data_IF_512171906980
#
_entry.id   IF_512171906980
#
_cell.length_a   1.000
_cell.length_b   1.000
_cell.length_c   1.000
_cell.angle_alpha   90.00
_cell.angle_beta   90.00
_cell.angle_gamma   90.00
#
_symmetry.space_group_name_H-M   'P 1'
#
loop_
_entity.id
_entity.type
_entity.pdbx_description
1 polymer ?
#
# COMPACT_ATOMS: atom_id res chain seq x y z
N UNK A 1 6.36 -8.98 -7.13
CA UNK A 1 6.76 -10.03 -6.97
C UNK A 1 7.28 -10.61 -8.34
N UNK A 2 8.43 -11.33 -8.55
CA UNK A 2 8.96 -11.30 -9.39
C UNK A 2 9.41 -13.13 -9.41
N UNK A 3 9.01 -14.25 -10.64
CA UNK A 3 9.84 -15.77 -10.47
C UNK A 3 10.62 -15.69 -11.04
N UNK A 4 12.20 -15.93 -10.29
CA UNK A 4 13.43 -16.50 -11.35
C UNK A 4 14.09 -15.02 -11.22
N UNK A 5 13.61 -14.07 -10.18
CA UNK A 5 14.60 -12.40 -10.27
C UNK A 5 16.18 -13.03 -10.73
N UNK A 6 16.43 -12.60 -12.15
CA UNK A 6 17.64 -12.09 -11.73
C UNK A 6 18.06 -10.98 -12.50
N UNK A 7 18.49 -10.08 -11.72
CA UNK A 7 19.05 -8.61 -11.49
C UNK A 7 17.34 -7.85 -10.94
N UNK A 8 16.87 -7.99 -10.55
CA UNK A 8 15.74 -7.67 -9.32
C UNK A 8 15.12 -6.42 -10.53
N UNK A 9 14.55 -5.09 -9.76
CA UNK A 9 13.59 -4.45 -11.01
C UNK A 9 13.93 -3.56 -12.32
N UNK A 10 15.82 -4.08 -12.03
CA UNK A 10 16.22 -2.85 -13.13
C UNK A 10 16.05 -4.21 -14.51
N UNK A 11 15.69 -5.86 -14.17
CA UNK A 11 15.69 -6.55 -15.23
C UNK A 11 13.96 -6.61 -15.83
N UNK A 12 13.20 -5.65 -15.16
CA UNK A 12 11.76 -5.42 -15.84
C UNK A 12 11.87 -4.61 -17.34
N UNK A 13 12.85 -4.06 -17.75
CA UNK A 13 13.22 -3.49 -19.44
C UNK A 13 12.63 -4.57 -20.30
N UNK A 14 11.67 -3.85 -20.92
CA UNK A 14 10.79 -4.99 -21.95
C UNK A 14 9.95 -5.66 -21.52
N UNK A 15 10.06 -6.24 -19.86
CA UNK A 15 8.98 -7.11 -19.54
C UNK A 15 7.35 -6.82 -19.46
N UNK A 16 7.21 -7.69 -19.11
CA UNK A 16 5.77 -7.68 -18.73
C UNK A 16 5.14 -7.80 -17.75
N UNK A 17 4.58 -6.79 -16.76
CA UNK A 17 3.84 -6.95 -15.43
C UNK A 17 2.45 -6.74 -15.43
N UNK A 18 1.86 -7.69 -14.52
CA UNK A 18 0.09 -7.74 -14.49
C UNK A 18 0.30 -6.77 -12.91
N UNK A 19 -1.23 -6.25 -12.67
CA UNK A 19 -1.51 -5.24 -11.76
C UNK A 19 -2.62 -4.40 -11.93
N UNK A 20 -3.15 -3.87 -11.00
CA UNK A 20 -4.37 -3.32 -11.21
C UNK A 20 -3.61 -1.86 -11.89
N UNK A 21 -4.05 -1.41 -12.82
CA UNK A 21 -3.95 -0.42 -13.67
C UNK A 21 -4.70 1.22 -12.48
N UNK A 22 -3.91 1.93 -12.83
CA UNK A 22 -4.29 3.45 -11.91
C UNK A 22 -4.39 3.08 -10.68
N UNK A 23 -4.63 2.06 -9.59
CA UNK A 23 -3.97 1.40 -8.04
C UNK A 23 -2.62 2.27 -7.97
N UNK A 24 -2.93 1.69 -6.36
CA UNK A 24 -1.58 1.89 -5.61
C UNK A 24 -0.46 1.39 -6.24
N UNK A 25 -0.79 -0.01 -6.64
CA UNK A 25 0.16 -1.20 -7.66
C UNK A 25 0.72 -0.90 -8.75
N UNK A 26 0.25 0.17 -9.32
CA UNK A 26 0.68 1.11 -10.62
C UNK A 26 1.54 1.92 -9.89
N UNK A 27 1.69 2.64 -9.26
CA UNK A 27 1.92 3.68 -8.31
C UNK A 27 3.36 3.37 -7.71
N UNK A 28 3.22 2.11 -7.21
CA UNK A 28 4.56 1.36 -6.54
C UNK A 28 5.64 0.91 -7.72
N UNK A 29 5.38 0.43 -9.06
CA UNK A 29 5.81 -0.14 -9.63
C UNK A 29 6.50 1.09 -10.64
N UNK A 30 5.51 2.54 -10.39
CA UNK A 30 6.28 3.84 -11.33
C UNK A 30 7.53 4.09 -10.46
N UNK A 31 7.15 4.06 -9.06
CA UNK A 31 8.47 4.37 -8.33
C UNK A 31 9.59 3.32 -8.35
N UNK A 32 9.63 2.08 -8.46
CA UNK A 32 10.66 1.01 -8.47
C UNK A 32 11.12 1.19 -10.15
N UNK A 33 10.69 1.56 -10.99
CA UNK A 33 11.08 1.67 -12.18
C UNK A 33 12.05 3.35 -12.00
N UNK A 34 11.41 3.92 -11.76
CA UNK A 34 12.32 5.86 -11.19
C UNK A 34 13.56 5.30 -10.88
N UNK A 35 13.68 4.80 -9.37
CA UNK A 35 14.63 4.31 -8.63
C UNK A 35 15.68 3.52 -9.43
N UNK A 36 15.15 2.84 -10.65
CA UNK A 36 16.63 2.26 -11.76
C UNK A 36 16.85 2.89 -12.92
N UNK A 37 16.07 3.90 -12.82
CA UNK A 37 16.53 5.42 -13.96
C UNK A 37 15.25 4.71 -15.07
N UNK A 38 14.65 3.88 -15.23
CA UNK A 38 13.43 3.21 -16.00
C UNK A 38 12.12 3.98 -15.84
N UNK A 39 11.22 4.38 -16.74
CA UNK A 39 9.79 4.50 -16.91
C UNK A 39 8.74 3.25 -17.15
N UNK A 40 7.19 3.81 -17.21
CA UNK A 40 6.45 3.01 -17.72
C UNK A 40 6.73 2.77 -18.81
N UNK A 41 7.13 3.26 -19.60
CA UNK A 41 7.63 3.17 -20.87
C UNK A 41 8.29 1.96 -21.56
N UNK A 42 8.97 1.79 -20.38
CA UNK A 42 9.89 1.29 -20.76
C UNK A 42 9.56 -0.68 -20.57
N UNK A 43 8.36 -0.90 -20.21
CA UNK A 43 7.93 -1.93 -19.60
C UNK A 43 6.52 -2.20 -20.02
N UNK A 44 5.82 -3.50 -20.21
CA UNK A 44 4.45 -3.70 -20.35
C UNK A 44 3.78 -3.51 -18.89
N UNK A 45 2.37 -3.03 -19.29
CA UNK A 45 1.42 -3.12 -18.17
C UNK A 45 0.29 -4.20 -18.73
N UNK A 46 -0.01 -5.22 -18.12
CA UNK A 46 -0.97 -5.12 -17.93
C UNK A 46 -2.28 -5.53 -17.25
N UNK A 47 -3.18 -5.14 -17.18
CA UNK A 47 -4.13 -4.71 -16.22
C UNK A 47 -4.87 -6.24 -15.63
N UNK A 48 -4.70 -6.08 -14.52
CA UNK A 48 -4.99 -7.60 -13.98
C UNK A 48 -6.00 -6.99 -12.82
N UNK A 49 -7.50 -7.79 -12.84
CA UNK A 49 -7.93 -8.29 -11.10
C UNK A 49 -7.06 -8.65 -10.46
N UNK A 50 -7.42 -8.14 -9.19
CA UNK A 50 -7.50 -8.62 -8.07
C UNK A 50 -7.54 -10.03 -7.31
N UNK A 51 -8.66 -10.45 -8.42
CA UNK A 51 -9.70 -11.63 -8.38
C UNK A 51 -8.84 -12.55 -8.75
N UNK A 52 -7.71 -12.22 -10.16
CA UNK A 52 -6.82 -12.79 -11.23
C UNK A 52 -5.51 -13.00 -10.51
N UNK A 53 -5.02 -11.94 -10.05
CA UNK A 53 -3.33 -12.08 -9.84
C UNK A 53 -2.72 -12.97 -9.15
N UNK A 54 -3.34 -13.57 -8.51
CA UNK A 54 -2.62 -14.90 -7.77
C UNK A 54 -3.15 -16.11 -8.92
N UNK A 55 -3.91 -16.19 -9.55
CA UNK A 55 -4.23 -17.01 -10.18
C UNK A 55 -2.97 -16.85 -11.70
N UNK A 56 -2.69 -15.73 -12.30
CA UNK A 56 -2.25 -15.69 -12.73
C UNK A 56 -0.81 -15.70 -12.70
N UNK A 57 -0.28 -14.93 -11.67
CA UNK A 57 1.69 -15.77 -11.03
C UNK A 57 1.49 -17.49 -10.88
N UNK A 58 0.54 -17.68 -11.14
CA UNK A 58 0.50 -19.41 -10.57
C UNK A 58 0.71 -20.29 -11.96
N UNK A 59 0.60 -19.25 -13.06
CA UNK A 59 0.91 -19.88 -14.48
C UNK A 59 2.53 -19.56 -15.20
N UNK A 60 2.58 -20.56 -15.83
CA UNK A 60 3.90 -19.85 -16.29
C UNK A 60 4.08 -19.05 -17.10
N UNK A 61 3.06 -18.58 -17.77
CA UNK A 61 3.11 -17.54 -18.89
C UNK A 61 3.81 -15.86 -18.10
N UNK A 62 3.43 -15.93 -16.40
CA UNK A 62 3.32 -14.76 -15.67
C UNK A 62 4.32 -14.67 -15.16
N UNK A 63 5.31 -13.58 -14.94
CA UNK A 63 6.49 -13.69 -14.32
C UNK A 63 6.87 -12.44 -13.31
N UNK A 64 5.87 -11.42 -13.57
CA UNK A 64 5.98 -10.08 -12.80
C UNK A 64 4.68 -9.72 -12.52
N UNK A 65 4.33 -9.24 -11.58
CA UNK A 65 3.23 -9.11 -10.61
C UNK A 65 3.57 -7.80 -9.56
N UNK A 66 2.58 -6.79 -9.58
CA UNK A 66 1.97 -5.97 -8.41
C UNK A 66 1.16 -6.54 -7.76
N UNK A 67 1.04 -6.45 -6.68
CA UNK A 67 0.17 -6.87 -5.54
C UNK A 67 0.16 -6.02 -3.94
N UNK A 68 -0.99 -6.31 -3.05
CA UNK A 68 -0.72 -6.08 -1.96
C UNK A 68 -1.59 -7.25 -1.13
N UNK A 69 -1.53 -7.52 0.10
CA UNK A 69 -1.67 -8.38 0.96
C UNK A 69 -3.23 -8.42 0.93
N UNK A 70 -3.65 -9.60 1.36
CA UNK A 70 -3.15 -10.89 1.70
C UNK A 70 -2.66 -11.43 0.38
N UNK A 71 -3.11 -11.09 -0.95
CA UNK A 71 -2.59 -12.03 -2.10
C UNK A 71 -1.07 -11.77 -2.64
N UNK A 72 -0.73 -10.73 -1.99
CA UNK A 72 1.00 -10.51 -2.09
C UNK A 72 1.71 -11.87 -1.28
N UNK A 73 1.00 -12.47 0.13
CA UNK A 73 1.57 -13.34 0.68
C UNK A 73 1.17 -14.89 -0.38
N UNK A 74 0.47 -14.93 -0.86
CA UNK A 74 -0.21 -15.71 -1.83
C UNK A 74 0.88 -15.92 -2.79
N UNK A 75 1.03 -15.37 -3.20
CA UNK A 75 1.68 -15.03 -4.71
C UNK A 75 3.55 -14.89 -4.37
N UNK A 76 3.76 -14.92 -3.15
CA UNK A 76 5.18 -14.87 -2.83
C UNK A 76 5.05 -16.40 -2.41
N UNK A 77 4.31 -17.13 -2.35
CA UNK A 77 4.63 -18.02 -1.93
C UNK A 77 4.55 -19.38 -3.40
N UNK A 78 4.51 -18.79 -4.30
CA UNK A 78 4.79 -19.63 -5.42
C UNK A 78 6.10 -20.21 -5.75
N UNK A 79 6.52 -20.98 -5.96
CA UNK A 79 7.87 -21.45 -6.10
C UNK A 79 8.70 -20.59 -6.97
N UNK A 80 9.97 -20.50 -6.80
CA UNK A 80 10.93 -19.64 -7.44
C UNK A 80 10.09 -17.51 -7.44
N UNK A 81 9.33 -17.28 -6.77
CA UNK A 81 8.71 -15.98 -6.46
C UNK A 81 9.55 -15.41 -5.41
N UNK A 82 10.01 -13.97 -5.74
CA UNK A 82 10.41 -12.90 -4.74
C UNK A 82 9.99 -11.72 -5.00
N UNK A 83 9.72 -11.40 -3.51
CA UNK A 83 9.44 -9.72 -3.39
C UNK A 83 10.83 -9.03 -3.51
N UNK A 84 11.06 -8.28 -4.99
CA UNK A 84 12.12 -7.45 -5.55
C UNK A 84 11.97 -5.92 -4.86
N UNK A 85 10.97 -5.62 -4.54
CA UNK A 85 10.23 -4.14 -4.09
C UNK A 85 9.25 -4.00 -3.54
N UNK A 86 8.95 -3.61 -2.61
CA UNK A 86 7.82 -3.29 -1.92
C UNK A 86 7.84 -2.04 -1.19
N UNK A 87 6.57 -1.05 -0.92
CA UNK A 87 6.67 -0.04 0.08
C UNK A 87 7.40 0.61 1.41
N UNK A 88 8.18 -0.42 1.52
CA UNK A 88 9.23 0.07 2.47
C UNK A 88 10.24 0.69 2.15
N UNK A 89 10.55 0.38 0.77
CA UNK A 89 11.57 1.33 0.19
C UNK A 89 11.37 3.04 -0.21
N UNK A 90 9.67 3.17 -0.37
CA UNK A 90 9.11 4.26 -0.54
C UNK A 90 8.63 4.51 0.64
N UNK A 91 9.15 5.03 2.28
CA UNK A 91 8.51 5.05 2.92
C UNK A 91 7.76 6.24 3.41
N UNK A 92 6.47 6.50 3.40
CA UNK A 92 4.84 7.39 3.50
C UNK A 92 4.10 7.40 2.09
N UNK A 93 4.79 6.87 1.08
CA UNK A 93 3.77 6.64 -0.09
C UNK A 93 2.94 6.46 -0.09
N UNK A 94 2.48 5.19 0.53
CA UNK A 94 1.68 4.24 0.58
C UNK A 94 0.92 4.34 2.15
N UNK A 95 -0.67 4.65 2.04
CA UNK A 95 -0.83 5.43 3.37
C UNK A 95 -2.01 4.39 2.87
N UNK A 96 -2.75 4.01 3.99
CA UNK A 96 -4.01 3.93 4.58
C UNK A 96 -4.61 5.02 5.38
N UNK A 97 -5.85 5.55 4.59
CA UNK A 97 -5.88 6.58 5.17
C UNK A 97 -7.40 6.74 5.59
N UNK A 98 -8.11 7.63 6.94
CA UNK A 98 -9.34 7.71 7.17
C UNK A 98 -9.56 8.88 6.56
N UNK A 99 -10.85 8.94 5.67
CA UNK A 99 -11.19 10.11 5.22
C UNK A 99 -12.65 10.55 5.59
N UNK A 100 -13.01 11.41 5.83
CA UNK A 100 -14.09 12.03 6.40
C UNK A 100 -14.59 13.27 5.49
N UNK A 101 -15.92 13.64 5.04
CA UNK A 101 -16.23 15.07 4.76
C UNK A 101 -16.46 15.90 5.29
N UNK A 102 -15.29 17.03 4.64
CA UNK A 102 -15.22 18.36 4.95
C UNK A 102 -16.78 19.08 5.56
N UNK A 103 -17.43 19.27 4.98
CA UNK A 103 -18.93 19.65 5.84
C UNK A 103 -19.50 18.93 6.86
N UNK A 104 -18.74 17.60 7.05
CA UNK A 104 -19.65 16.73 7.75
C UNK A 104 -18.82 17.32 9.29
N UNK A 105 -17.47 17.38 9.06
CA UNK A 105 -16.32 17.48 10.34
C UNK A 105 -17.00 19.35 10.77
N UNK A 106 -17.22 20.29 9.76
CA UNK A 106 -17.75 21.33 10.45
C UNK A 106 -18.83 21.41 10.86
N UNK A 107 -19.89 20.48 10.71
CA UNK A 107 -21.06 20.23 11.28
C UNK A 107 -20.69 19.49 12.81
N UNK A 108 -20.16 18.37 13.02
CA UNK A 108 -19.82 17.86 14.01
C UNK A 108 -18.71 17.50 14.10
N UNK A 109 -17.88 18.86 14.59
CA UNK A 109 -16.48 18.74 15.01
C UNK A 109 -16.20 17.59 16.22
N UNK A 110 -17.37 16.89 17.21
CA UNK A 110 -17.31 15.94 17.85
C UNK A 110 -16.67 14.46 16.56
N UNK A 111 -17.44 14.42 16.07
CA UNK A 111 -17.51 13.18 14.63
C UNK A 111 -15.69 13.02 14.99
N UNK A 112 -14.59 13.61 14.38
CA UNK A 112 -13.28 13.37 14.37
C UNK A 112 -12.56 13.33 15.53
N UNK A 113 -13.29 13.75 16.57
CA UNK A 113 -12.45 13.28 17.96
C UNK A 113 -13.10 12.00 18.37
N UNK A 114 -13.95 11.62 18.35
CA UNK A 114 -14.49 10.43 18.15
C UNK A 114 -13.78 9.37 17.62
N UNK A 115 -13.64 9.52 16.36
CA UNK A 115 -12.91 8.45 15.23
C UNK A 115 -11.51 8.04 15.60
N UNK A 116 -11.05 9.50 15.91
CA UNK A 116 -9.37 9.61 16.76
C UNK A 116 -9.46 8.67 17.51
N UNK A 117 -10.50 8.96 18.74
CA UNK A 117 -10.42 8.34 20.03
C UNK A 117 -10.43 6.93 20.02
N UNK A 118 -11.54 6.61 19.15
CA UNK A 118 -11.84 4.80 18.99
C UNK A 118 -10.49 4.02 18.50
N UNK A 119 -9.72 4.89 16.83
CA UNK A 119 -9.05 4.64 16.67
C UNK A 119 -7.68 4.09 17.62
N UNK A 120 -7.04 4.85 18.49
CA UNK A 120 -6.37 4.39 19.07
C UNK A 120 -6.75 3.89 20.66
N UNK A 121 -7.43 3.81 20.54
CA UNK A 121 -8.27 2.93 21.58
C UNK A 121 -7.96 1.71 21.38
N UNK A 122 -8.62 1.28 19.87
CA UNK A 122 -8.52 -0.20 19.22
C UNK A 122 -6.98 -0.07 19.03
N UNK A 123 -5.85 0.53 18.78
CA UNK A 123 -4.71 0.49 18.52
C UNK A 123 -3.82 0.01 19.48
N UNK A 124 -4.09 0.54 20.86
CA UNK A 124 -3.81 0.15 22.14
C UNK A 124 -4.29 -1.13 22.59
N UNK A 125 -5.42 -1.73 22.14
CA UNK A 125 -5.27 -3.26 22.31
C UNK A 125 -4.66 -3.74 21.42
N UNK A 126 -4.86 -3.69 20.16
CA UNK A 126 -3.68 -4.87 18.90
C UNK A 126 -2.24 -4.58 19.68
N UNK A 127 -1.76 -3.32 20.18
CA UNK A 127 -0.24 -3.97 20.80
C UNK A 127 -0.61 -4.23 21.99
N UNK A 128 -0.93 -4.51 22.65
CA UNK A 128 -1.35 -4.87 24.10
C UNK A 128 -1.09 -6.70 24.06
N UNK A 129 -0.03 -7.28 24.81
CA UNK A 129 0.08 -8.60 25.64
C UNK A 129 -0.75 -8.88 25.99
N UNK A 130 -1.90 -8.76 25.79
CA UNK A 130 -2.75 -9.47 26.62
C UNK A 130 -3.58 -10.23 26.19
N UNK A 131 -4.39 -11.03 26.88
CA UNK A 131 -5.67 -11.92 26.23
C UNK A 131 -6.53 -11.02 25.75
N UNK A 132 -6.63 -10.12 25.62
CA UNK A 132 -8.06 -8.95 25.17
C UNK A 132 -6.97 -8.51 23.59
N UNK A 133 -5.59 -8.24 23.87
CA UNK A 133 -4.60 -8.31 22.27
C UNK A 133 -4.86 -9.57 21.66
N UNK A 134 -4.42 -10.46 22.18
CA UNK A 134 -4.45 -11.37 21.41
C UNK A 134 -5.95 -11.94 20.33
N UNK A 135 -6.95 -12.08 21.28
CA UNK A 135 -8.62 -11.95 20.72
C UNK A 135 -8.62 -11.19 19.57
N UNK A 136 -8.35 -9.80 19.78
CA UNK A 136 -8.32 -8.19 18.74
C UNK A 136 -7.69 -9.10 17.54
N UNK A 137 -6.64 -9.28 17.60
CA UNK A 137 -5.79 -9.73 16.43
C UNK A 137 -5.80 -11.11 15.76
N UNK A 138 -6.56 -12.22 16.58
CA UNK A 138 -7.25 -13.14 16.13
C UNK A 138 -8.40 -12.57 15.27
N UNK A 139 -9.52 -11.82 15.84
CA UNK A 139 -10.72 -11.68 15.32
C UNK A 139 -10.17 -10.67 13.71
N UNK A 140 -9.08 -9.57 14.19
CA UNK A 140 -8.92 -9.38 13.00
C UNK A 140 -8.05 -10.53 11.91
N UNK A 141 -7.66 -11.23 12.07
CA UNK A 141 -7.07 -12.42 10.81
C UNK A 141 -8.05 -13.25 10.69
N UNK A 142 -9.05 -13.58 11.44
CA UNK A 142 -10.33 -14.07 10.55
C UNK A 142 -11.36 -13.18 9.68
N UNK A 143 -11.16 -11.98 9.87
CA UNK A 143 -11.76 -10.70 8.84
C UNK A 143 -11.42 -10.71 7.64
N UNK A 144 -9.92 -10.40 7.90
CA UNK A 144 -8.83 -10.54 6.88
C UNK A 144 -8.82 -11.95 5.87
N UNK A 145 -9.10 -12.75 6.44
CA UNK A 145 -9.25 -14.12 5.12
C UNK A 145 -8.01 -14.92 5.97
N UNK A 146 -7.07 -14.82 6.97
CA UNK A 146 -6.46 -15.53 7.67
C UNK A 146 -6.24 -15.75 8.99
N UNK A 147 -5.44 -16.30 9.68
CA UNK A 147 -5.53 -16.47 10.87
C UNK A 147 -4.70 -15.47 12.02
N UNK A 148 -4.50 -15.55 13.24
CA UNK A 148 -3.93 -14.80 13.92
C UNK A 148 -2.65 -14.23 13.61
N UNK A 149 -1.89 -15.70 13.46
CA UNK A 149 -0.53 -15.73 12.85
C UNK A 149 -0.24 -14.50 11.72
N UNK A 150 -0.81 -14.92 10.81
CA UNK A 150 -0.97 -14.47 8.97
C UNK A 150 -1.19 -12.85 8.93
N UNK A 151 -1.91 -12.62 10.19
CA UNK A 151 -2.63 -11.56 10.20
C UNK A 151 -1.25 -10.17 10.73
N UNK A 152 -0.26 -11.06 11.94
CA UNK A 152 0.76 -10.51 12.72
C UNK A 152 1.62 -10.20 11.56
N UNK A 153 2.11 -11.35 10.55
CA UNK A 153 2.85 -11.46 9.63
C UNK A 153 2.34 -10.46 8.97
N UNK A 154 1.61 -10.15 8.46
CA UNK A 154 1.16 -8.48 7.81
C UNK A 154 1.32 -7.47 8.32
N UNK A 155 1.07 -7.53 9.70
CA UNK A 155 1.41 -5.89 10.30
C UNK A 155 3.05 -5.93 10.31
N UNK A 156 3.68 -6.88 10.74
CA UNK A 156 4.91 -6.47 10.66
C UNK A 156 6.12 -5.83 9.08
N UNK A 157 5.11 -5.84 8.25
CA UNK A 157 5.41 -5.44 6.95
C UNK A 157 4.83 -3.95 6.42
N UNK A 158 4.08 -3.60 7.69
CA UNK A 158 3.72 -2.08 7.95
C UNK A 158 3.92 -1.55 8.89
N UNK A 159 4.48 0.06 8.38
CA UNK A 159 4.32 0.83 9.43
C UNK A 159 3.34 1.36 10.20
N UNK A 160 3.08 1.07 11.25
CA UNK A 160 2.19 1.47 12.69
C UNK A 160 1.73 2.50 13.03
N UNK A 161 1.31 3.31 13.41
CA UNK A 161 1.55 4.66 14.34
C UNK A 161 0.73 4.40 15.29
N UNK A 162 1.50 3.75 16.36
CA UNK A 162 0.34 2.91 17.61
C UNK A 162 0.45 3.96 18.40
N UNK A 163 1.56 5.42 18.43
CA UNK A 163 0.63 6.42 19.24
C UNK A 163 0.54 7.78 18.69
N UNK A 164 -0.49 8.18 18.69
CA UNK A 164 -0.98 9.54 18.28
C UNK A 164 0.60 10.45 18.29
N UNK A 165 1.00 11.19 18.67
CA UNK A 165 2.11 11.67 19.07
C UNK A 165 3.11 11.41 17.74
N UNK A 166 3.52 10.16 16.96
CA UNK A 166 4.15 9.71 15.92
C UNK A 166 3.53 10.10 14.74
N UNK A 167 2.32 9.74 14.89
CA UNK A 167 0.86 10.10 13.58
C UNK A 167 0.71 11.31 13.34
N UNK A 168 1.08 12.28 14.41
CA UNK A 168 1.23 13.83 14.22
C UNK A 168 2.25 14.08 13.59
N UNK A 169 3.28 13.97 14.38
CA UNK A 169 4.97 14.53 13.45
C UNK A 169 4.68 13.80 12.36
N UNK A 170 4.54 12.62 11.82
CA UNK A 170 4.63 12.60 10.79
C UNK A 170 3.78 13.16 9.70
N UNK A 171 2.16 13.48 9.81
CA UNK A 171 1.21 14.32 9.31
C UNK A 171 2.04 15.58 8.99
N UNK A 172 3.06 16.42 9.91
CA UNK A 172 3.60 17.22 9.56
C UNK A 172 4.80 17.65 9.34
N UNK A 173 5.19 16.60 8.55
CA UNK A 173 6.27 16.15 8.24
C UNK A 173 6.56 16.68 7.12
N UNK A 174 7.95 17.28 6.09
CA UNK A 174 8.62 17.44 4.84
C UNK A 174 8.09 16.39 4.18
N UNK A 175 8.49 14.92 4.65
CA UNK A 175 8.64 14.12 4.10
C UNK A 175 6.99 13.04 3.71
N UNK A 176 6.42 13.88 4.64
CA UNK A 176 5.07 13.47 4.58
C UNK A 176 4.66 14.44 3.04
N UNK A 177 4.27 15.58 2.93
CA UNK A 177 4.23 16.67 2.56
C UNK A 177 4.74 15.97 0.77
N UNK A 178 6.24 15.76 0.61
CA UNK A 178 6.31 15.45 -0.59
C UNK A 178 5.93 14.14 -1.07
N UNK A 179 5.86 13.03 0.14
CA UNK A 179 5.31 12.05 -0.65
C UNK A 179 3.57 11.86 -1.22
N UNK A 180 3.15 13.11 -0.43
CA UNK A 180 1.43 13.48 -0.52
C UNK A 180 1.64 14.10 -2.66
N UNK A 181 3.03 15.01 -2.49
CA UNK A 181 2.82 15.54 -3.85
C UNK A 181 3.22 14.42 -5.17
N UNK A 182 4.21 13.60 -4.61
CA UNK A 182 4.87 12.49 -5.83
C UNK A 182 3.53 11.73 -5.98
N UNK A 183 2.96 11.36 -5.16
CA UNK A 183 1.34 10.95 -5.51
C UNK A 183 0.42 11.69 -6.40
N UNK A 184 0.16 13.03 -6.25
CA UNK A 184 -0.60 13.79 -6.49
C UNK A 184 0.07 14.11 -8.34
N UNK A 185 1.53 14.06 -8.65
CA UNK A 185 2.10 14.41 -9.46
C UNK A 185 1.95 12.80 -10.64
N UNK A 186 1.74 12.24 -9.80
CA UNK A 186 1.45 10.92 -10.50
C UNK A 186 -0.34 10.31 -11.03
N UNK A 187 -0.96 10.81 -10.12
CA UNK A 187 -2.27 10.74 -10.43
C UNK A 187 -2.51 11.63 -11.49
N UNK A 188 -1.99 13.06 -11.41
CA UNK A 188 -2.33 14.24 -12.23
C UNK A 188 -1.84 13.42 -13.85
N UNK A 189 -0.72 13.07 -13.88
CA UNK A 189 -0.39 12.56 -15.39
C UNK A 189 -0.86 11.26 -15.94
N UNK A 190 -1.52 10.71 -14.87
CA UNK A 190 -2.32 9.46 -15.49
C UNK A 190 -3.96 10.33 -15.52
N UNK A 191 -4.15 11.40 -15.33
CA UNK A 191 -6.08 12.02 -15.61
C UNK A 191 -6.59 11.42 -14.44
N UNK A 192 -6.37 10.97 -13.40
CA UNK A 192 -7.19 10.84 -11.75
C UNK A 192 -7.04 11.61 -11.06
N UNK A 193 -6.73 12.79 -11.18
CA UNK A 193 -7.43 14.07 -11.06
C UNK A 193 -7.52 15.00 -11.91
N UNK A 194 -8.81 15.73 -11.90
CA UNK A 194 -9.22 16.82 -12.67
C UNK A 194 -8.24 18.11 -13.16
N UNK A 195 -8.49 18.83 -14.02
CA UNK A 195 -7.66 20.44 -14.23
C UNK A 195 -7.92 21.03 -12.62
N UNK A 196 -8.10 20.57 -11.66
CA UNK A 196 -8.29 21.55 -10.24
C UNK A 196 -6.73 21.19 -9.40
N UNK A 197 -5.95 20.37 -9.83
CA UNK A 197 -5.34 19.48 -9.18
C UNK A 197 -3.44 19.54 -9.83
N UNK A 198 -3.48 20.70 -10.48
CA UNK A 198 -1.75 21.10 -11.06
C UNK A 198 -1.10 21.32 -10.04
N UNK A 199 -0.64 21.60 -9.16
CA UNK A 199 -0.17 22.34 -8.28
C UNK A 199 -0.16 21.38 -6.46
N UNK A 200 0.79 21.15 -5.71
CA UNK A 200 0.87 21.23 -4.35
C UNK A 200 -0.06 22.03 -3.15
N UNK A 201 -0.94 23.03 -3.89
CA UNK A 201 -1.68 23.91 -3.26
C UNK A 201 -2.45 23.32 -2.20
N UNK A 202 -3.50 22.38 -2.42
CA UNK A 202 -4.43 22.07 -1.81
C UNK A 202 -3.38 21.01 -0.63
N UNK A 203 -2.26 20.39 -0.29
CA UNK A 203 -2.06 19.43 0.61
C UNK A 203 -1.23 20.16 1.50
#
# INVERSE_FOLDING_TARGET
VMKDPDGGVASLKGETINLVELSVSHYLLARALEEQGLSERDVNIVNTSDDDIVAAVSSDDVRNIVTWNPLLTEAAATPGAEIVFDSSQIPGHIKDLTLVNTETLKDNPKLGKALTGAWYEVMAILESNTQKGEDARAFLGQASGTDQKGYEDQLAGMKMFWEPDTAVAFANSDEAFQAMDDVRQFSFKHGLLGEGAPSADFI
#
